data_IF_215095475942
#
_entry.id   IF_215095475942
#
_cell.length_a   1.000
_cell.length_b   1.000
_cell.length_c   1.000
_cell.angle_alpha   90.00
_cell.angle_beta   90.00
_cell.angle_gamma   90.00
#
_symmetry.space_group_name_H-M   'P 1'
#
loop_
_entity.id
_entity.type
_entity.pdbx_description
1 polymer ?
#
# COMPACT_ATOMS: atom_id res chain seq x y z
N UNK A 1 -5.71 2.03 -0.68
CA UNK A 1 -6.21 1.39 0.34
C UNK A 1 -5.06 0.39 0.77
N UNK A 2 -5.66 0.09 1.90
CA UNK A 2 -4.59 -1.13 2.76
C UNK A 2 -4.59 -2.28 1.93
N UNK A 3 -3.21 -2.71 2.20
CA UNK A 3 -2.85 -4.20 1.64
C UNK A 3 -3.10 -4.03 0.03
N UNK A 4 -2.73 -3.16 -0.44
CA UNK A 4 -2.76 -2.87 -2.26
C UNK A 4 -1.18 -3.80 -2.14
N UNK A 5 -1.02 -4.69 -3.12
CA UNK A 5 -0.16 -5.60 -3.47
C UNK A 5 0.72 -4.91 -4.71
N UNK A 6 1.93 -4.75 -4.61
CA UNK A 6 2.80 -4.53 -5.46
C UNK A 6 2.09 -4.48 -6.93
N UNK A 7 1.94 -5.79 -7.33
CA UNK A 7 1.80 -5.93 -8.23
C UNK A 7 0.10 -5.30 -8.98
N UNK A 8 -0.66 -4.89 -8.34
CA UNK A 8 -1.56 -3.77 -8.30
C UNK A 8 -0.89 -2.78 -8.27
N UNK A 9 -0.26 -1.96 -7.26
CA UNK A 9 0.33 -0.28 -7.78
C UNK A 9 1.23 -0.17 -8.96
N UNK A 10 1.82 -0.97 -9.35
CA UNK A 10 2.55 -0.85 -10.43
C UNK A 10 1.89 -0.37 -11.82
N UNK A 11 0.61 -1.13 -11.67
CA UNK A 11 -0.19 -0.88 -12.69
C UNK A 11 -0.48 0.26 -12.84
N UNK A 12 -1.40 0.38 -11.18
CA UNK A 12 -1.84 2.09 -11.11
C UNK A 12 -0.60 2.95 -11.06
N UNK A 13 0.21 2.96 -11.00
CA UNK A 13 1.95 4.00 -10.90
C UNK A 13 1.97 4.04 -12.56
N UNK A 14 1.87 2.86 -13.62
CA UNK A 14 2.43 3.03 -14.96
C UNK A 14 1.19 3.97 -15.61
N UNK A 15 -0.41 3.53 -15.60
CA UNK A 15 -1.26 4.32 -15.76
C UNK A 15 -1.20 5.84 -15.75
N UNK A 16 -1.26 6.08 -14.46
CA UNK A 16 -0.58 7.35 -13.98
C UNK A 16 0.70 8.12 -14.61
N UNK A 17 1.48 7.36 -15.27
CA UNK A 17 2.52 7.97 -15.42
C UNK A 17 2.39 8.03 -17.18
N UNK A 18 1.40 7.48 -17.44
CA UNK A 18 1.37 7.38 -19.10
C UNK A 18 0.80 8.93 -19.27
N UNK A 19 -0.57 8.85 -18.36
CA UNK A 19 -1.77 9.99 -18.62
C UNK A 19 -1.71 11.48 -17.99
N UNK A 20 -0.39 11.44 -17.15
CA UNK A 20 -0.08 12.82 -15.89
C UNK A 20 0.88 13.14 -16.06
N UNK A 21 1.59 14.22 -16.21
CA UNK A 21 3.17 14.58 -15.99
C UNK A 21 3.66 14.06 -14.64
N UNK A 22 4.87 13.36 -14.75
CA UNK A 22 5.76 12.59 -13.91
C UNK A 22 5.79 13.85 -12.51
N UNK A 23 5.35 12.80 -11.33
CA UNK A 23 5.32 13.84 -10.04
C UNK A 23 7.15 14.03 -9.91
N UNK A 24 7.51 15.08 -9.33
CA UNK A 24 9.09 15.45 -8.48
C UNK A 24 9.61 14.43 -7.52
N UNK A 25 8.42 13.75 -6.80
CA UNK A 25 9.21 12.38 -6.09
C UNK A 25 7.59 11.32 -5.81
N UNK A 26 8.20 10.33 -5.60
CA UNK A 26 7.35 9.23 -4.99
C UNK A 26 7.40 8.33 -4.02
N UNK A 27 6.97 8.05 -3.30
CA UNK A 27 7.53 7.72 -2.12
C UNK A 27 6.40 6.00 -1.88
N UNK A 28 7.18 5.23 -1.96
CA UNK A 28 6.56 3.88 -1.74
C UNK A 28 7.12 3.13 -0.55
N UNK A 29 5.67 2.65 0.03
CA UNK A 29 5.88 1.79 1.23
C UNK A 29 6.02 0.46 0.30
N UNK A 30 7.01 -0.34 1.36
CA UNK A 30 7.82 -1.45 0.75
C UNK A 30 6.94 -2.84 1.19
N UNK A 31 6.13 -2.22 2.11
CA UNK A 31 5.14 -3.49 3.04
C UNK A 31 4.25 -3.91 1.77
N UNK A 32 3.67 -3.46 0.84
CA UNK A 32 3.03 -4.00 -0.13
C UNK A 32 3.97 -5.21 -0.80
N UNK A 33 4.64 -5.61 -1.06
CA UNK A 33 5.52 -6.73 -1.08
C UNK A 33 5.23 -7.83 0.15
N UNK A 34 4.95 -7.95 1.09
CA UNK A 34 4.58 -8.60 1.86
C UNK A 34 3.81 -10.00 1.50
N UNK A 35 2.89 -9.23 0.64
CA UNK A 35 1.42 -10.56 0.48
C UNK A 35 0.60 -9.97 -0.64
N UNK A 36 0.45 -11.33 -1.07
CA UNK A 36 -0.46 -11.22 -2.61
C UNK A 36 -1.89 -10.58 -2.21
N UNK A 37 -2.89 -9.89 -2.76
CA UNK A 37 -4.08 -9.41 -2.59
C UNK A 37 -5.50 -9.91 -3.12
N UNK A 38 -5.76 -11.11 -3.73
CA UNK A 38 -6.31 -12.07 -4.56
C UNK A 38 -7.78 -10.89 -4.45
N UNK A 39 -8.49 -10.57 -3.52
CA UNK A 39 -9.57 -10.24 -2.96
C UNK A 39 -10.23 -8.64 -3.38
N UNK A 40 -8.45 -8.26 -2.63
CA UNK A 40 -8.67 -6.73 -3.34
C UNK A 40 -8.54 -6.56 -4.78
N UNK A 41 -7.69 -7.29 -5.74
CA UNK A 41 -7.10 -6.92 -6.83
C UNK A 41 -7.99 -7.53 -7.65
N UNK A 42 -9.72 -8.17 -7.37
CA UNK A 42 -10.80 -8.68 -7.77
C UNK A 42 -11.59 -7.83 -7.75
N UNK A 43 -11.82 -6.60 -6.52
CA UNK A 43 -12.34 -5.25 -6.08
C UNK A 43 -11.84 -4.11 -7.61
N UNK A 44 -11.06 -4.36 -7.51
CA UNK A 44 -10.69 -3.54 -8.99
C UNK A 44 -11.00 -4.05 -10.53
N UNK A 45 -11.94 -4.99 -10.37
CA UNK A 45 -12.58 -5.04 -11.71
C UNK A 45 -13.49 -3.85 -12.25
N UNK A 46 -13.96 -3.36 -11.68
CA UNK A 46 -14.93 -2.13 -11.82
C UNK A 46 -13.95 -1.31 -12.56
N UNK A 47 -12.86 -0.91 -12.50
CA UNK A 47 -11.98 -0.19 -13.27
C UNK A 47 -11.15 -0.91 -14.12
N UNK A 48 -11.38 -1.94 -14.42
CA UNK A 48 -10.93 -2.60 -15.34
C UNK A 48 -10.77 -2.30 -17.18
N UNK A 49 -12.32 -1.87 -17.45
CA UNK A 49 -12.34 -1.40 -18.72
C UNK A 49 -11.83 0.44 -19.06
N UNK A 50 -11.46 0.80 -17.58
CA UNK A 50 -10.27 2.05 -18.21
C UNK A 50 -8.94 1.84 -18.04
N UNK A 51 -8.28 0.75 -17.77
CA UNK A 51 -6.74 0.11 -18.05
C UNK A 51 -6.64 -0.72 -18.98
N UNK A 52 -6.43 -1.06 -19.82
CA UNK A 52 -5.57 -2.28 -20.17
C UNK A 52 -4.85 -2.85 -19.43
N UNK A 53 -3.81 -1.57 -18.72
CA UNK A 53 -2.85 -3.01 -17.65
C UNK A 53 -3.35 -3.75 -16.41
N UNK A 54 -4.29 -3.55 -15.94
CA UNK A 54 -5.06 -3.47 -14.83
C UNK A 54 -6.62 -4.73 -15.59
N UNK A 55 -6.89 -4.60 -16.86
CA UNK A 55 -7.74 -5.69 -17.02
C UNK A 55 -6.94 -6.79 -17.87
N UNK A 56 -5.83 -6.58 -17.85
CA UNK A 56 -4.62 -7.54 -18.44
C UNK A 56 -4.34 -8.58 -17.00
N UNK A 57 -3.88 -7.88 -16.09
CA UNK A 57 -3.64 -8.29 -14.52
C UNK A 57 -4.37 -9.09 -13.85
N UNK A 58 -5.93 -8.11 -14.14
CA UNK A 58 -7.11 -9.15 -13.51
C UNK A 58 -6.97 -10.50 -14.80
N UNK A 59 -7.44 -10.37 -15.38
CA UNK A 59 -7.42 -11.55 -16.73
C UNK A 59 -5.96 -12.87 -16.51
N UNK A 60 -4.87 -12.35 -16.44
CA UNK A 60 -3.75 -13.07 -16.12
C UNK A 60 -3.85 -13.73 -14.51
N UNK A 61 -4.82 -13.11 -13.66
CA UNK A 61 -4.33 -13.81 -12.07
C UNK A 61 -5.81 -14.16 -12.08
N UNK A 62 -6.37 -13.72 -12.07
CA UNK A 62 -8.29 -14.05 -11.96
C UNK A 62 -9.30 -14.15 -12.70
N UNK A 63 -8.64 -15.46 -13.72
CA UNK A 63 -8.96 -15.16 -15.05
C UNK A 63 -10.83 -15.50 -14.98
N UNK A 64 -11.18 -16.39 -13.74
CA UNK A 64 -12.31 -16.77 -13.55
C UNK A 64 -13.58 -15.12 -13.21
N UNK A 65 -12.67 -14.39 -12.52
CA UNK A 65 -13.48 -13.25 -12.20
C UNK A 65 -13.20 -12.38 -13.08
N UNK A 66 -12.70 -12.54 -13.66
CA UNK A 66 -12.66 -11.62 -15.18
C UNK A 66 -13.65 -11.76 -16.34
N UNK A 67 -13.69 -13.25 -16.47
CA UNK A 67 -14.97 -13.47 -17.27
C UNK A 67 -16.77 -12.93 -16.27
N UNK A 68 -16.15 -13.49 -15.22
CA UNK A 68 -17.48 -13.21 -14.21
C UNK A 68 -18.40 -11.85 -14.74
N UNK A 69 -17.06 -10.74 -14.61
CA UNK A 69 -16.86 -9.70 -14.57
C UNK A 69 -17.68 -9.03 -16.85
N UNK A 70 -16.83 -9.82 -17.43
CA UNK A 70 -17.83 -9.57 -18.47
C UNK A 70 -19.28 -10.42 -19.34
N UNK A 71 -19.13 -11.28 -18.56
CA UNK A 71 -20.69 -11.23 -17.98
C UNK A 71 -21.88 -10.74 -17.82
N UNK A 72 -21.65 -10.34 -16.53
CA UNK A 72 -22.17 -9.71 -15.71
C UNK A 72 -22.15 -8.59 -14.87
N UNK A 73 -22.76 -7.01 -15.58
CA UNK A 73 -22.51 -5.99 -14.71
C UNK A 73 -22.76 -6.10 -13.64
N UNK A 74 -23.78 -6.64 -12.92
CA UNK A 74 -23.79 -6.49 -11.44
C UNK A 74 -22.43 -7.35 -10.85
N UNK A 75 -21.98 -8.54 -11.58
CA UNK A 75 -20.57 -9.33 -10.83
C UNK A 75 -19.62 -7.93 -10.67
N UNK A 76 -19.79 -7.32 -11.99
CA UNK A 76 -18.14 -6.67 -11.68
C UNK A 76 -18.48 -5.28 -11.20
N UNK A 77 -19.71 -4.92 -11.13
CA UNK A 77 -20.16 -3.40 -10.34
C UNK A 77 -20.62 -3.93 -8.48
N UNK A 78 -21.15 -4.94 -8.51
CA UNK A 78 -21.23 -5.15 -6.85
C UNK A 78 -19.58 -6.05 -6.33
N UNK A 79 -18.73 -4.97 -6.01
CA UNK A 79 -17.72 -4.61 -5.23
C UNK A 79 -17.72 -4.09 -3.95
N UNK A 80 -16.66 -4.07 -3.03
CA UNK A 80 -16.54 -3.30 -1.85
C UNK A 80 -15.79 -1.97 -2.97
N UNK A 81 -14.92 -2.34 -3.55
CA UNK A 81 -14.18 -1.05 -3.99
C UNK A 81 -15.32 0.33 -4.60
N UNK A 82 -15.78 -0.20 -5.20
CA UNK A 82 -16.74 0.86 -5.84
C UNK A 82 -18.05 1.18 -5.27
N UNK A 83 -18.61 0.35 -4.12
CA UNK A 83 -19.12 0.15 -3.31
C UNK A 83 -19.10 1.79 -2.53
N UNK A 84 -17.72 1.46 -1.66
CA UNK A 84 -16.95 2.44 -1.45
C UNK A 84 -16.55 3.98 -1.93
N UNK A 85 -16.12 3.68 -3.34
CA UNK A 85 -15.81 4.75 -4.22
C UNK A 85 -17.59 5.85 -4.34
N UNK A 86 -18.51 4.71 -4.31
CA UNK A 86 -20.31 5.36 -4.43
C UNK A 86 -20.48 6.43 -3.00
N UNK A 87 -20.01 5.81 -2.27
CA UNK A 87 -20.35 6.34 -0.48
C UNK A 87 -19.41 7.49 -0.35
N UNK A 88 -18.28 7.24 -1.20
CA UNK A 88 -17.48 8.52 -0.68
C UNK A 88 -17.76 9.38 -1.74
N UNK A 89 -18.81 9.79 -2.39
CA UNK A 89 -18.67 10.22 -3.91
C UNK A 89 -19.38 11.69 -3.42
N UNK A 90 -20.00 11.72 -2.56
CA UNK A 90 -20.47 13.26 -2.00
C UNK A 90 -20.35 13.36 -0.59
N UNK A 91 -19.26 13.09 0.02
CA UNK A 91 -18.73 12.92 0.95
C UNK A 91 -17.52 14.80 1.07
N UNK A 92 -17.86 15.66 1.79
CA UNK A 92 -17.36 16.64 1.67
C UNK A 92 -16.03 16.97 2.47
N UNK A 93 -16.67 16.30 3.48
CA UNK A 93 -15.70 16.11 5.15
C UNK A 93 -14.42 15.11 5.49
N UNK A 94 -13.69 15.07 6.08
CA UNK A 94 -13.01 14.17 6.20
C UNK A 94 -12.96 12.75 7.31
N UNK A 95 -14.42 12.62 6.74
CA UNK A 95 -14.87 11.49 7.51
C UNK A 95 -14.09 10.13 7.23
N UNK A 96 -13.35 9.96 6.15
CA UNK A 96 -12.60 9.00 6.01
C UNK A 96 -10.90 8.73 7.21
N UNK A 97 -10.20 10.15 7.46
CA UNK A 97 -9.51 9.63 8.32
C UNK A 97 -9.56 9.44 9.53
N UNK A 98 -8.80 8.33 9.66
CA UNK A 98 -8.38 7.83 10.78
C UNK A 98 -8.22 8.31 12.10
N UNK A 99 -9.27 8.81 13.01
CA UNK A 99 -9.20 9.56 14.09
C UNK A 99 -8.92 8.78 15.16
N UNK A 100 -9.81 7.32 15.28
CA UNK A 100 -9.81 6.58 16.48
C UNK A 100 -8.35 6.47 16.84
N UNK A 101 -8.38 5.80 18.13
CA UNK A 101 -7.01 4.82 18.92
C UNK A 101 -7.20 3.73 18.77
N UNK A 102 -6.23 2.35 18.61
CA UNK A 102 -6.38 1.21 18.83
C UNK A 102 -7.05 0.75 19.99
N UNK A 103 -7.71 -0.11 20.25
CA UNK A 103 -8.56 -0.65 21.25
C UNK A 103 -7.29 -1.25 22.27
N UNK A 104 -7.43 -1.18 24.18
CA UNK A 104 -6.77 -2.09 24.64
C UNK A 104 -6.72 -3.81 24.10
N UNK A 105 -8.14 -4.21 23.93
CA UNK A 105 -8.13 -5.57 23.33
C UNK A 105 -7.22 -6.09 22.18
N UNK A 106 -6.99 -4.91 21.64
CA UNK A 106 -6.22 -5.27 19.90
C UNK A 106 -4.85 -5.19 20.20
N UNK A 107 -4.40 -4.08 20.73
CA UNK A 107 -2.85 -3.81 21.36
C UNK A 107 -2.67 -4.94 22.17
N UNK A 108 -3.12 -5.80 22.97
CA UNK A 108 -2.76 -7.07 24.09
C UNK A 108 -2.88 -8.12 22.97
N UNK A 109 -3.52 -8.04 22.37
CA UNK A 109 -3.92 -9.36 21.17
C UNK A 109 -2.36 -9.27 20.59
N UNK A 110 -2.15 -8.31 19.86
CA UNK A 110 -1.01 -7.85 18.90
C UNK A 110 0.86 -8.40 20.13
N UNK A 111 0.52 -7.87 21.22
CA UNK A 111 1.92 -7.93 21.82
C UNK A 111 1.93 -9.55 22.40
N UNK A 112 1.40 -10.16 21.96
CA UNK A 112 0.83 -11.97 22.31
C UNK A 112 1.81 -12.47 20.86
N UNK A 113 1.61 -12.01 19.40
CA UNK A 113 1.80 -13.28 18.56
C UNK A 113 3.05 -12.41 17.77
N UNK A 114 3.80 -13.27 17.10
CA UNK A 114 4.41 -12.88 16.09
C UNK A 114 4.05 -12.66 14.68
N UNK A 115 4.57 -11.88 14.05
CA UNK A 115 3.77 -11.69 12.55
C UNK A 115 5.45 -11.77 11.53
N UNK A 116 4.97 -13.12 11.32
CA UNK A 116 5.98 -12.76 9.91
C UNK A 116 5.56 -12.27 8.69
N UNK A 117 6.56 -11.18 8.17
CA UNK A 117 6.63 -10.86 6.56
C UNK A 117 6.73 -12.06 5.98
N UNK A 118 6.24 -12.57 4.35
CA UNK A 118 6.55 -13.01 3.50
C UNK A 118 7.06 -12.49 2.73
N UNK A 119 8.12 -12.90 1.59
CA UNK A 119 9.08 -12.14 0.86
C UNK A 119 9.14 -12.57 -0.12
N UNK A 120 8.12 -11.74 -1.65
CA UNK A 120 7.64 -12.86 -2.46
C UNK A 120 8.53 -12.34 -3.39
N UNK A 121 9.34 -13.15 -4.58
CA UNK A 121 10.78 -12.60 -5.19
C UNK A 121 9.36 -11.77 -6.51
N UNK A 122 8.50 -12.14 -6.90
CA UNK A 122 7.29 -11.56 -7.81
C UNK A 122 7.02 -10.24 -7.45
N UNK A 123 6.46 -10.00 -6.43
CA UNK A 123 6.22 -8.63 -5.86
C UNK A 123 7.16 -7.47 -5.82
N UNK A 124 8.63 -7.98 -5.45
CA UNK A 124 10.05 -7.24 -5.60
C UNK A 124 10.20 -6.60 -6.75
N UNK A 125 10.14 -7.97 -8.16
CA UNK A 125 10.33 -7.82 -9.25
C UNK A 125 9.04 -6.53 -9.83
N UNK A 126 7.86 -6.34 -9.40
CA UNK A 126 7.20 -5.49 -9.59
C UNK A 126 7.42 -4.04 -8.76
N UNK A 127 7.89 -4.13 -7.73
CA UNK A 127 8.85 -3.34 -7.15
C UNK A 127 9.72 -2.12 -7.59
N UNK A 128 10.86 -3.35 -8.19
CA UNK A 128 12.03 -3.24 -9.44
C UNK A 128 11.43 -1.90 -10.72
N UNK A 129 10.50 -2.78 -11.15
CA UNK A 129 9.98 -2.27 -12.43
C UNK A 129 9.38 -0.67 -12.15
N UNK A 130 8.30 -0.80 -11.03
CA UNK A 130 7.93 0.83 -10.81
C UNK A 130 9.14 1.55 -10.09
N UNK A 131 10.05 1.31 -9.91
CA UNK A 131 11.54 2.20 -9.45
C UNK A 131 12.29 2.65 -10.92
N UNK A 132 12.08 1.34 -11.88
CA UNK A 132 13.14 1.75 -13.04
C UNK A 132 12.52 2.77 -13.79
N UNK A 133 10.80 1.76 -13.50
CA UNK A 133 10.11 3.53 -14.64
C UNK A 133 9.99 4.96 -14.42
N UNK A 134 9.59 5.04 -13.30
CA UNK A 134 9.70 6.07 -12.71
C UNK A 134 10.83 7.26 -12.63
N UNK A 135 12.11 6.47 -12.31
CA UNK A 135 13.17 6.96 -12.59
C UNK A 135 13.52 7.49 -13.88
N UNK A 136 13.16 6.53 -14.74
CA UNK A 136 13.18 6.93 -16.40
C UNK A 136 12.54 8.07 -16.74
N UNK A 137 11.60 9.02 -15.86
CA UNK A 137 10.98 9.68 -16.02
C UNK A 137 11.06 11.07 -14.83
N UNK A 138 12.57 11.03 -14.98
CA UNK A 138 13.09 12.03 -13.91
C UNK A 138 12.38 12.27 -12.54
N UNK A 139 11.53 11.27 -12.13
CA UNK A 139 11.13 10.87 -10.51
C UNK A 139 12.38 10.72 -9.31
N UNK A 140 12.27 11.43 -8.63
CA UNK A 140 12.97 10.46 -7.29
C UNK A 140 12.15 9.55 -6.66
N UNK A 141 12.48 8.54 -6.26
CA UNK A 141 11.80 7.51 -5.73
C UNK A 141 12.46 7.05 -4.44
N UNK A 142 11.36 7.31 -3.51
CA UNK A 142 12.12 7.11 -1.69
C UNK A 142 11.75 6.07 -1.79
N UNK A 143 12.07 4.68 -0.88
CA UNK A 143 11.43 3.80 -0.36
C UNK A 143 11.66 4.16 1.11
N UNK A 144 10.23 3.38 1.70
CA UNK A 144 9.53 3.87 3.49
C UNK A 144 9.09 2.43 4.13
N UNK A 145 9.30 2.59 4.89
CA UNK A 145 8.23 1.43 5.51
C UNK A 145 7.73 2.86 6.72
N UNK A 146 6.48 2.50 6.78
CA UNK A 146 5.52 3.11 7.81
C UNK A 146 5.88 2.61 9.18
N UNK A 147 5.15 3.87 10.01
CA UNK A 147 5.34 3.38 11.56
C UNK A 147 4.13 2.35 11.89
N UNK A 148 4.98 1.29 12.77
CA UNK A 148 3.55 0.22 13.08
C UNK A 148 3.79 0.94 14.59
N UNK A 149 2.86 -0.14 15.18
CA UNK A 149 2.43 0.26 16.93
C UNK A 149 3.45 -0.63 17.05
N UNK A 150 3.80 0.08 18.84
CA UNK A 150 5.23 0.20 19.09
C UNK A 150 5.33 -1.70 19.25
N UNK A 151 3.91 -2.25 19.50
CA UNK A 151 3.99 -3.65 20.46
C UNK A 151 4.18 -4.87 19.28
N UNK A 152 3.19 -4.05 18.22
CA UNK A 152 3.33 -4.78 16.94
C UNK A 152 4.76 -4.84 16.23
N UNK A 153 5.37 -3.64 15.99
CA UNK A 153 6.72 -3.26 15.31
C UNK A 153 7.91 -4.13 16.25
N UNK A 154 7.78 -4.30 17.46
CA UNK A 154 8.43 -5.48 18.27
C UNK A 154 8.60 -7.18 17.78
N UNK A 155 6.92 -7.37 17.46
CA UNK A 155 6.97 -8.67 17.03
C UNK A 155 6.66 -8.95 15.40
N UNK A 156 7.05 -8.13 14.48
CA UNK A 156 7.63 -8.47 13.19
C UNK A 156 8.89 -9.22 13.04
N UNK A 157 8.65 -10.22 12.81
CA UNK A 157 10.12 -11.15 13.03
C UNK A 157 10.96 -10.95 11.67
N UNK A 158 10.78 -10.57 10.83
CA UNK A 158 11.84 -10.25 9.44
C UNK A 158 11.49 -9.32 8.48
N UNK A 159 11.05 -8.08 9.04
CA UNK A 159 11.19 -7.11 8.51
C UNK A 159 12.68 -6.58 7.89
N UNK A 160 13.88 -6.92 8.55
CA UNK A 160 14.92 -6.48 7.91
C UNK A 160 15.45 -7.06 7.08
N UNK A 161 14.75 -8.28 6.97
CA UNK A 161 14.93 -9.01 5.65
C UNK A 161 14.26 -8.75 4.31
N UNK A 162 12.72 -8.69 4.41
CA UNK A 162 11.88 -7.69 3.48
C UNK A 162 12.81 -6.07 2.92
N UNK A 163 13.15 -5.32 4.05
CA UNK A 163 14.09 -4.54 4.06
C UNK A 163 15.19 -4.82 2.67
N UNK A 164 16.00 -5.78 3.63
CA UNK A 164 17.33 -5.92 2.65
C UNK A 164 16.63 -6.43 1.13
N UNK A 165 15.90 -6.76 0.76
CA UNK A 165 15.31 -7.80 -0.25
C UNK A 165 15.01 -6.87 -1.46
N UNK A 166 14.18 -5.92 -0.85
CA UNK A 166 13.43 -4.69 -1.21
C UNK A 166 14.81 -3.78 -2.29
N UNK A 167 15.85 -3.33 -1.09
CA UNK A 167 16.93 -2.89 -1.50
C UNK A 167 18.11 -3.38 -2.61
N UNK A 168 18.10 -4.74 -2.40
CA UNK A 168 18.99 -5.57 -3.43
C UNK A 168 18.11 -5.46 -4.77
N UNK A 169 17.01 -5.62 -4.43
CA UNK A 169 15.86 -5.57 -5.95
C UNK A 169 16.07 -4.24 -7.10
N UNK A 170 16.32 -3.49 -5.93
CA UNK A 170 15.86 -1.37 -6.39
C UNK A 170 17.15 -1.19 -6.65
N UNK A 171 18.22 -1.32 -5.93
CA UNK A 171 19.51 -0.20 -5.53
C UNK A 171 19.16 0.54 -5.13
N UNK A 172 17.46 1.18 -4.51
CA UNK A 172 17.75 1.79 -3.81
C UNK A 172 17.62 1.56 -1.90
N UNK A 173 17.94 3.04 -1.63
CA UNK A 173 17.82 2.31 0.15
C UNK A 173 16.69 2.37 0.45
N UNK A 174 16.02 1.83 1.88
CA UNK A 174 15.26 1.71 2.68
C UNK A 174 15.11 2.53 3.78
N UNK A 175 14.22 3.30 3.85
CA UNK A 175 13.96 4.74 4.65
C UNK A 175 13.13 3.59 5.91
N UNK A 176 13.35 3.26 7.00
CA UNK A 176 12.74 2.39 7.87
C UNK A 176 12.15 3.68 9.17
N UNK A 177 10.67 3.54 9.17
CA UNK A 177 10.40 4.35 10.46
C UNK A 177 9.36 3.48 11.01
N UNK A 178 9.24 2.24 11.12
CA UNK A 178 8.68 1.14 11.82
C UNK A 178 8.34 1.46 12.90
N UNK A 179 9.71 1.81 13.67
CA UNK A 179 9.52 2.27 15.17
C UNK A 179 9.88 3.85 15.71
N UNK A 180 9.78 4.34 14.51
CA UNK A 180 9.67 6.14 14.66
C UNK A 180 8.87 6.59 15.65
N UNK A 181 7.74 6.05 15.86
CA UNK A 181 6.31 6.37 16.31
C UNK A 181 6.52 5.22 17.58
N UNK A 182 6.67 6.34 19.45
CA UNK A 182 6.38 5.59 20.10
C UNK A 182 5.27 5.32 21.33
N UNK A 183 4.44 6.45 20.94
CA UNK A 183 3.05 6.92 21.69
C UNK A 183 1.62 5.82 20.91
N UNK A 184 0.90 4.80 21.55
CA UNK A 184 0.19 4.20 21.50
C UNK A 184 -1.21 4.80 21.21
N UNK A 185 -1.25 6.32 21.62
CA UNK A 185 -1.82 6.91 21.11
C UNK A 185 -1.92 7.41 19.71
N UNK A 186 -1.02 7.50 19.26
CA UNK A 186 -1.12 7.85 17.52
C UNK A 186 -1.35 6.93 16.53
N UNK A 187 -2.08 5.67 17.02
CA UNK A 187 -2.30 4.55 16.15
C UNK A 187 -3.95 4.32 16.11
N UNK A 188 -4.50 4.21 15.10
CA UNK A 188 -5.99 3.80 15.01
C UNK A 188 -5.97 2.15 15.17
N UNK A 189 -4.99 1.14 14.46
CA UNK A 189 -4.64 0.08 14.89
C UNK A 189 -3.30 -0.40 14.77
N UNK A 190 -2.86 -1.41 14.60
CA UNK A 190 -1.77 -1.96 14.54
C UNK A 190 -0.49 -1.73 13.53
N UNK A 191 -1.13 -1.56 12.33
CA UNK A 191 -0.45 -1.12 10.63
C UNK A 191 -0.67 0.67 10.46
N UNK A 192 -1.43 1.07 10.99
CA UNK A 192 -2.12 2.27 10.57
C UNK A 192 -2.17 3.57 11.70
N UNK A 193 -1.41 4.44 11.38
CA UNK A 193 -1.05 5.72 12.20
C UNK A 193 -2.79 6.11 12.32
N UNK A 194 -3.27 6.72 12.92
CA UNK A 194 -4.24 7.74 13.13
C UNK A 194 -3.84 9.37 12.85
N UNK A 195 -4.95 10.11 12.87
CA UNK A 195 -4.78 11.56 12.26
C UNK A 195 -3.16 12.33 12.85
N UNK A 196 -3.41 11.91 14.62
CA UNK A 196 -1.74 12.20 15.21
C UNK A 196 -0.79 11.92 14.70
N UNK A 197 -1.07 10.17 14.61
CA UNK A 197 0.17 10.28 14.02
C UNK A 197 0.81 10.16 12.81
N UNK A 198 -0.05 10.33 11.57
CA UNK A 198 0.17 10.36 10.31
C UNK A 198 0.64 11.78 10.18
N UNK A 199 0.21 13.12 11.04
CA UNK A 199 1.05 14.60 11.05
C UNK A 199 2.34 14.17 11.49
N UNK A 200 2.35 13.42 12.43
CA UNK A 200 4.09 12.99 13.92
C UNK A 200 5.35 12.54 12.24
N UNK A 201 4.14 11.73 11.62
CA UNK A 201 4.95 10.92 10.71
C UNK A 201 5.59 11.99 9.02
N UNK A 202 5.09 12.44 8.72
CA UNK A 202 4.60 13.64 8.31
C UNK A 202 6.04 14.40 8.38
N UNK A 203 5.61 15.21 9.57
CA UNK A 203 6.69 15.77 10.17
C UNK A 203 8.11 15.06 10.35
N UNK A 204 8.17 13.58 10.90
CA UNK A 204 9.38 13.38 10.92
C UNK A 204 9.97 13.26 9.12
N UNK A 205 9.44 12.57 8.14
CA UNK A 205 9.42 12.45 7.12
C UNK A 205 9.88 13.77 6.27
N UNK A 206 9.57 15.07 6.51
CA UNK A 206 10.62 16.21 6.42
C UNK A 206 11.41 16.26 7.15
N UNK A 207 11.97 16.24 8.37
CA UNK A 207 12.91 16.65 8.73
C UNK A 207 13.91 15.67 8.26
N UNK A 208 13.49 14.52 7.86
CA UNK A 208 14.59 13.62 7.25
C UNK A 208 15.08 13.85 5.70
N UNK A 209 13.88 15.14 5.17
CA UNK A 209 14.54 15.32 3.65
C UNK A 209 13.69 14.14 2.40
N UNK A 210 12.90 13.42 3.60
CA UNK A 210 12.17 12.57 3.04
C UNK A 210 10.91 12.69 1.66
N UNK A 211 10.20 13.72 2.75
CA UNK A 211 8.75 14.88 2.01
C UNK A 211 9.84 16.64 1.78
N UNK A 212 9.19 17.27 0.98
CA UNK A 212 9.63 18.18 0.80
C UNK A 212 9.19 19.00 1.77
#
# INVERSE_FOLDING_TARGET
YNGLPMDVAKVLVQDYLERYPAPKRMLIDITGCDRTNDELMAGFLSYSGQSFRLDTLIHNKLEKVWWGGKVSALFRYNNEIFQRALSHRNQTDAGWLLDRVISPKLATEVAQHQYPLEIHPYLLQQLREICAEAQTRGVDVRLVISPYFPQFAQNVANLDALKKAAEQATGLSVTDYSRALSDPSAFGDFMHPNIKGSKSFVDLMRNDGVLP
#
